data_IF_679946397645
#
_entry.id   IF_679946397645
#
_cell.length_a   1.000
_cell.length_b   1.000
_cell.length_c   1.000
_cell.angle_alpha   90.00
_cell.angle_beta   90.00
_cell.angle_gamma   90.00
#
_symmetry.space_group_name_H-M   'P 1'
#
loop_
_entity.id
_entity.type
_entity.pdbx_description
1 polymer ?
#
# COMPACT_ATOMS: atom_id res chain seq x y z
N UNK A 1 -12.89 -11.98 6.75
CA UNK A 1 -12.83 -10.67 6.04
C UNK A 1 -11.81 -11.53 4.90
N UNK A 2 -12.29 -10.63 3.77
CA UNK A 2 -12.04 -10.58 2.47
C UNK A 2 -10.42 -10.02 2.13
N UNK A 3 -9.50 -10.70 1.29
CA UNK A 3 -7.87 -10.58 1.62
C UNK A 3 -7.74 -10.20 0.22
N UNK A 4 -7.15 -8.54 -0.27
CA UNK A 4 -6.61 -8.47 -1.37
C UNK A 4 -4.99 -8.10 -1.37
N UNK A 5 -4.72 -8.08 -2.69
CA UNK A 5 -3.48 -7.98 -3.07
C UNK A 5 -3.03 -6.98 -3.98
N UNK A 6 -1.80 -5.63 -3.81
CA UNK A 6 -2.35 -4.36 -4.03
C UNK A 6 -0.59 -4.11 -4.39
N UNK A 7 -0.71 -3.61 -5.73
CA UNK A 7 0.52 -4.16 -6.20
C UNK A 7 0.59 -2.48 -7.09
N UNK A 8 1.59 -1.83 -6.17
CA UNK A 8 1.36 -0.09 -6.59
C UNK A 8 2.78 0.47 -7.05
N UNK A 9 2.54 0.94 -8.37
CA UNK A 9 3.86 1.53 -9.04
C UNK A 9 4.39 3.09 -8.56
N UNK A 10 4.95 3.71 -8.01
CA UNK A 10 5.23 5.40 -7.88
C UNK A 10 5.00 5.53 -9.07
N UNK A 11 4.73 7.29 -8.79
CA UNK A 11 4.91 8.04 -10.21
C UNK A 11 6.51 7.81 -10.34
N UNK A 12 7.08 7.91 -12.49
CA UNK A 12 8.30 7.77 -12.58
C UNK A 12 8.94 9.17 -13.08
N UNK A 13 8.15 10.92 -12.25
CA UNK A 13 8.86 11.73 -12.59
C UNK A 13 9.90 12.13 -11.55
N UNK A 14 10.84 12.62 -11.63
CA UNK A 14 11.90 13.03 -11.16
C UNK A 14 11.37 13.52 -9.54
N UNK A 15 10.61 13.87 -9.12
CA UNK A 15 9.52 14.03 -8.02
C UNK A 15 9.38 12.91 -7.14
N UNK A 16 9.47 12.15 -7.68
CA UNK A 16 8.73 10.47 -7.24
C UNK A 16 8.90 9.97 -5.75
N UNK A 17 10.79 9.70 -6.21
CA UNK A 17 11.16 9.20 -4.74
C UNK A 17 10.69 10.93 -3.77
N UNK A 18 11.13 11.82 -3.79
CA UNK A 18 10.91 13.01 -2.78
C UNK A 18 9.59 12.71 -1.88
N UNK A 19 8.60 13.02 -3.39
CA UNK A 19 6.90 12.67 -2.59
C UNK A 19 6.69 11.38 -2.00
N UNK A 20 7.55 10.17 -2.30
CA UNK A 20 7.52 8.89 -1.63
C UNK A 20 7.64 9.86 0.02
N UNK A 21 9.11 10.01 -0.07
CA UNK A 21 9.39 10.22 1.26
C UNK A 21 9.04 10.97 2.32
N UNK A 22 8.73 12.05 1.85
CA UNK A 22 7.65 13.12 2.31
C UNK A 22 6.29 12.58 2.97
N UNK A 23 5.63 11.58 2.50
CA UNK A 23 4.34 10.78 2.83
C UNK A 23 4.74 9.37 3.80
N UNK A 24 5.90 9.03 3.30
CA UNK A 24 6.17 7.56 4.00
C UNK A 24 5.71 7.95 5.35
N UNK A 25 6.05 8.94 5.98
CA UNK A 25 5.79 8.20 7.82
C UNK A 25 4.49 8.56 8.14
N UNK A 26 3.23 9.12 7.32
CA UNK A 26 1.85 9.25 7.65
C UNK A 26 1.64 7.96 7.17
N UNK A 27 1.64 7.30 5.57
CA UNK A 27 1.64 5.84 5.02
C UNK A 27 2.25 4.72 6.11
N UNK A 28 3.15 4.57 6.89
CA UNK A 28 3.16 3.66 7.95
C UNK A 28 2.59 4.15 9.39
N UNK A 29 2.32 5.17 9.37
CA UNK A 29 1.44 4.99 10.84
C UNK A 29 0.28 4.61 10.40
N UNK A 30 -0.10 4.92 9.15
CA UNK A 30 -1.58 4.08 8.86
C UNK A 30 -1.28 2.30 8.59
N UNK A 31 -0.42 2.34 8.02
CA UNK A 31 -0.32 0.61 7.83
C UNK A 31 -0.06 0.22 9.47
N UNK A 32 0.84 0.51 10.54
CA UNK A 32 0.59 0.12 11.82
C UNK A 32 -1.07 0.45 12.72
N UNK A 33 -1.60 0.86 12.10
CA UNK A 33 -3.34 1.39 12.57
C UNK A 33 -3.80 -0.17 11.90
N UNK A 34 -3.54 -0.72 10.93
CA UNK A 34 -4.26 -1.93 10.30
C UNK A 34 -3.60 -2.76 10.50
N UNK A 35 -2.12 -2.63 10.92
CA UNK A 35 -1.68 -3.72 12.08
C UNK A 35 -2.38 -3.97 13.32
N UNK A 36 -2.49 -3.13 13.79
CA UNK A 36 -2.96 -3.06 15.06
C UNK A 36 -4.29 -3.48 15.53
N UNK A 37 -5.63 -3.56 14.34
CA UNK A 37 -6.58 -3.76 14.10
C UNK A 37 -6.60 -5.34 13.21
N UNK A 38 -5.25 -5.96 12.75
CA UNK A 38 -5.18 -7.09 11.94
C UNK A 38 -5.91 -7.16 10.31
N UNK A 39 -6.07 -5.95 10.18
CA UNK A 39 -6.59 -5.38 8.50
C UNK A 39 -4.69 -5.70 7.99
N UNK A 40 -3.61 -5.32 8.24
CA UNK A 40 -2.26 -5.37 7.36
C UNK A 40 -2.01 -6.71 7.60
N UNK A 41 -1.62 -8.02 6.57
CA UNK A 41 -1.36 -9.19 6.47
C UNK A 41 0.29 -8.95 6.51
N UNK A 42 0.56 -8.10 5.14
CA UNK A 42 1.86 -8.34 4.86
C UNK A 42 2.42 -7.25 4.00
N UNK A 43 3.34 -6.57 4.00
CA UNK A 43 3.76 -5.50 2.75
C UNK A 43 5.11 -4.84 2.91
N UNK A 44 5.77 -4.20 1.58
CA UNK A 44 6.68 -3.94 1.44
C UNK A 44 7.02 -2.95 0.15
N UNK A 45 8.47 -2.12 0.04
CA UNK A 45 8.65 -1.47 -0.91
C UNK A 45 9.08 -2.06 -1.65
N UNK A 46 8.97 -1.91 -2.88
CA UNK A 46 9.69 -2.57 -4.52
C UNK A 46 10.44 -1.72 -4.59
N UNK A 47 11.83 -2.34 -4.72
CA UNK A 47 13.31 -1.89 -5.04
C UNK A 47 13.46 -1.69 -6.50
N UNK A 48 14.22 -0.56 -7.27
CA UNK A 48 14.91 -0.63 -8.62
C UNK A 48 16.33 -1.63 -8.29
N UNK A 49 16.83 -1.38 -9.40
CA UNK A 49 18.28 -2.15 -9.37
C UNK A 49 19.63 -1.08 -8.51
N UNK A 50 19.12 0.34 -8.45
CA UNK A 50 20.03 0.84 -7.56
C UNK A 50 19.68 0.97 -5.97
N UNK A 51 18.36 0.10 -5.64
CA UNK A 51 18.07 -0.28 -4.21
C UNK A 51 17.36 1.28 -3.93
N UNK A 52 16.49 1.95 -4.53
CA UNK A 52 15.16 3.43 -4.10
C UNK A 52 14.32 2.10 -4.33
N UNK A 53 12.60 3.12 -3.28
CA UNK A 53 11.59 2.61 -3.89
C UNK A 53 11.01 2.95 -4.72
N UNK A 54 10.55 1.81 -5.78
CA UNK A 54 10.13 2.50 -6.87
C UNK A 54 8.22 1.90 -6.55
N UNK A 55 7.79 1.19 -5.64
CA UNK A 55 6.55 0.95 -5.63
C UNK A 55 6.21 -0.02 -4.77
N UNK A 56 5.10 -0.52 -4.29
CA UNK A 56 4.76 -0.91 -3.02
C UNK A 56 4.06 -1.97 -3.74
N UNK A 57 4.28 -3.64 -2.58
CA UNK A 57 3.11 -4.34 -2.29
C UNK A 57 2.52 -4.60 -1.25
N UNK A 58 1.25 -4.73 -0.93
CA UNK A 58 0.31 -5.32 0.24
C UNK A 58 -0.35 -6.08 -0.09
N UNK A 59 -0.62 -6.57 1.39
CA UNK A 59 -1.49 -7.64 1.41
C UNK A 59 -2.49 -7.08 2.58
N UNK A 60 -3.51 -7.20 2.41
CA UNK A 60 -4.64 -6.32 3.40
C UNK A 60 -5.91 -7.54 3.29
N UNK A 61 -6.77 -7.55 4.50
CA UNK A 61 -7.77 -7.85 4.99
C UNK A 61 -8.85 -6.87 5.43
N UNK A 62 -10.14 -6.70 5.44
CA UNK A 62 -11.14 -6.00 5.81
C UNK A 62 -12.11 -7.09 5.88
N UNK A 63 -13.47 -6.60 6.65
CA UNK A 63 -14.25 -7.72 6.86
C UNK A 63 -15.66 -7.70 5.60
N UNK A 64 -16.04 -6.59 5.09
CA UNK A 64 -16.39 -5.90 3.92
C UNK A 64 -15.54 -5.15 3.34
N UNK A 65 -16.61 -5.17 2.01
CA UNK A 65 -15.75 -4.27 0.60
C UNK A 65 -15.62 -2.80 1.13
N UNK A 66 -16.89 -2.48 1.89
CA UNK A 66 -17.08 -1.05 2.22
C UNK A 66 -15.97 -0.65 2.96
N UNK A 67 -15.32 -1.43 4.21
CA UNK A 67 -14.31 -1.11 4.77
C UNK A 67 -12.97 -1.15 4.04
N UNK A 68 -12.82 -1.78 3.16
CA UNK A 68 -11.46 -1.80 2.22
C UNK A 68 -11.77 -0.38 1.37
N UNK A 69 -12.98 -0.17 0.93
CA UNK A 69 -12.66 1.14 -0.09
C UNK A 69 -12.85 2.43 0.60
N UNK A 70 -13.05 2.28 2.01
CA UNK A 70 -13.15 3.59 3.12
C UNK A 70 -11.63 3.70 3.40
N UNK A 71 -11.11 2.81 3.76
CA UNK A 71 -9.42 3.02 4.08
C UNK A 71 -8.68 3.10 2.61
N UNK A 72 -8.90 2.57 1.60
CA UNK A 72 -8.42 2.55 0.10
C UNK A 72 -8.68 4.44 -0.26
N UNK A 73 -9.49 4.25 -0.70
CA UNK A 73 -9.71 6.14 -0.60
C UNK A 73 -8.86 7.65 0.23
N UNK A 74 -8.84 6.89 1.60
CA UNK A 74 -8.10 7.87 2.72
C UNK A 74 -6.35 7.17 2.76
N UNK A 75 -6.30 6.61 1.75
CA UNK A 75 -4.72 6.15 1.92
C UNK A 75 -3.56 6.56 1.43
N UNK A 76 -2.47 7.13 2.34
CA UNK A 76 -1.64 8.27 2.17
C UNK A 76 -0.87 7.89 0.86
N UNK A 77 -0.20 6.97 0.30
CA UNK A 77 0.68 6.99 -0.65
C UNK A 77 -0.56 7.44 -1.90
N UNK A 78 -1.73 6.99 -1.71
CA UNK A 78 -2.87 7.20 -2.67
C UNK A 78 -3.11 8.76 -3.10
N UNK A 79 -3.37 8.80 -1.59
CA UNK A 79 -4.10 10.40 -1.90
C UNK A 79 -2.87 11.40 -1.68
N UNK A 80 -1.82 11.36 -1.20
CA UNK A 80 -0.41 12.28 -1.73
C UNK A 80 0.42 11.79 -2.77
N UNK A 81 -0.83 11.15 -3.93
CA UNK A 81 -0.02 10.95 -5.12
C UNK A 81 0.87 10.11 -5.14
N UNK A 82 1.64 9.39 -4.24
CA UNK A 82 2.83 8.65 -4.85
C UNK A 82 2.20 7.13 -5.67
N UNK A 83 1.31 6.84 -5.11
CA UNK A 83 1.32 5.27 -5.97
C UNK A 83 0.40 6.17 -7.15
N UNK A 84 1.07 5.71 -8.40
CA UNK A 84 0.54 6.22 -9.69
C UNK A 84 -0.49 5.41 -10.36
N UNK A 85 -0.10 3.71 -10.95
CA UNK A 85 -0.63 2.64 -11.17
C UNK A 85 -0.54 1.54 -9.93
N UNK A 86 -2.20 1.48 -10.03
CA UNK A 86 -2.28 0.56 -8.71
C UNK A 86 -3.15 -0.01 -9.07
N UNK A 87 -2.88 -1.99 -9.29
CA UNK A 87 -3.40 -2.81 -9.48
C UNK A 87 -4.04 -3.36 -8.00
N UNK A 88 -5.21 -3.66 -8.08
CA UNK A 88 -6.08 -4.46 -7.32
C UNK A 88 -6.59 -5.54 -7.24
N UNK A 89 -6.11 -6.98 -6.57
CA UNK A 89 -6.98 -8.06 -6.70
C UNK A 89 -7.69 -9.13 -5.67
N UNK A 90 -8.21 -9.65 -5.26
CA UNK A 90 -9.08 -10.66 -4.07
C UNK A 90 -7.68 -11.90 -4.37
N UNK A 91 -7.35 -11.48 -3.00
CA UNK A 91 -6.16 -12.56 -2.88
C UNK A 91 -6.13 -13.86 -1.87
N UNK A 92 -5.82 -14.75 -1.74
CA UNK A 92 -5.95 -16.22 -0.67
C UNK A 92 -4.89 -16.02 0.00
N UNK A 93 -4.06 -15.56 1.26
CA UNK A 93 -2.63 -16.09 2.00
C UNK A 93 -3.34 -17.63 2.03
N UNK A 94 -1.90 -18.00 1.51
CA UNK A 94 -1.53 -19.13 2.17
C UNK A 94 -1.31 -18.93 3.64
N UNK A 95 -1.74 -20.61 4.21
CA UNK A 95 -1.86 -20.97 5.42
C UNK A 95 -0.51 -22.14 5.34
N UNK A 96 0.84 -21.56 5.72
CA UNK A 96 1.74 -22.57 5.74
C UNK A 96 2.60 -22.21 6.87
#
# INVERSE_FOLDING_TARGET
MKQYVIIAQDGKDEQALERRQTVRPVHLAGAKKLKDNNNFVLGGAMLDEEGNMRGSVMIVQFETEEEFQHWYNNEPYITGGVWKNIEVKPFKVANV
#
